data_IF_020242051804
#
_entry.id   IF_020242051804
#
_cell.length_a   1.000
_cell.length_b   1.000
_cell.length_c   1.000
_cell.angle_alpha   90.00
_cell.angle_beta   90.00
_cell.angle_gamma   90.00
#
_symmetry.space_group_name_H-M   'P 1'
#
loop_
_entity.id
_entity.type
_entity.pdbx_description
1 polymer ?
#
# COMPACT_ATOMS: atom_id res chain seq x y z
N UNK A 1 -27.15 30.63 -50.52
CA UNK A 1 -26.31 30.16 -51.38
C UNK A 1 -24.81 29.96 -51.41
N UNK A 2 -24.32 29.14 -51.93
CA UNK A 2 -22.35 28.63 -51.26
C UNK A 2 -22.38 27.97 -50.08
N UNK A 3 -21.56 26.79 -49.75
CA UNK A 3 -21.33 25.84 -51.08
C UNK A 3 -20.75 24.35 -49.94
N UNK A 4 -21.41 23.40 -50.07
CA UNK A 4 -21.09 22.33 -49.31
C UNK A 4 -19.37 21.83 -49.98
N UNK A 5 -18.43 21.69 -48.59
CA UNK A 5 -17.31 21.11 -49.38
C UNK A 5 -17.05 20.72 -47.56
N UNK A 6 -16.13 18.89 -48.42
CA UNK A 6 -16.15 17.67 -47.82
C UNK A 6 -14.98 18.01 -47.09
N UNK A 7 -14.96 16.88 -45.88
CA UNK A 7 -13.62 16.31 -45.54
C UNK A 7 -13.72 17.11 -43.68
N UNK A 8 -13.50 15.78 -42.96
CA UNK A 8 -13.19 14.83 -42.09
C UNK A 8 -11.27 16.02 -41.66
N UNK A 9 -11.21 16.87 -41.04
CA UNK A 9 -10.82 16.40 -39.54
C UNK A 9 -11.21 17.73 -38.89
N UNK A 10 -11.21 16.46 -37.42
CA UNK A 10 -11.42 17.26 -36.02
C UNK A 10 -10.24 18.22 -36.08
N UNK A 11 -10.71 19.60 -36.04
CA UNK A 11 -9.96 20.29 -35.45
C UNK A 11 -9.50 20.53 -33.90
N UNK A 12 -8.63 19.98 -33.39
CA UNK A 12 -8.83 20.10 -31.70
C UNK A 12 -8.83 21.98 -32.12
N UNK A 13 -9.30 22.51 -31.18
CA UNK A 13 -9.86 23.71 -31.15
C UNK A 13 -8.47 24.12 -30.03
N UNK A 14 -7.57 24.97 -30.07
CA UNK A 14 -6.37 24.81 -29.37
C UNK A 14 -6.89 25.27 -27.80
N UNK A 15 -7.11 24.76 -26.81
CA UNK A 15 -7.50 25.02 -25.68
C UNK A 15 -7.51 23.82 -24.28
N UNK A 16 -7.41 24.07 -23.27
CA UNK A 16 -8.05 23.21 -21.99
C UNK A 16 -8.72 22.45 -22.06
N UNK A 17 -9.17 21.23 -22.36
CA UNK A 17 -10.28 20.46 -21.69
C UNK A 17 -11.09 20.89 -20.06
N UNK A 18 -12.08 21.52 -20.07
CA UNK A 18 -12.56 22.27 -18.36
C UNK A 18 -13.13 21.13 -18.45
N UNK A 19 -13.42 20.97 -17.25
CA UNK A 19 -14.72 20.07 -16.27
C UNK A 19 -15.22 21.09 -15.09
N UNK A 20 -17.25 20.88 -15.31
CA UNK A 20 -18.03 21.85 -14.94
C UNK A 20 -18.39 21.73 -13.83
N UNK A 21 -17.48 22.35 -12.39
CA UNK A 21 -17.35 21.67 -11.12
C UNK A 21 -18.35 22.54 -10.86
N UNK A 22 -19.32 23.78 -10.57
CA UNK A 22 -20.13 24.04 -10.20
C UNK A 22 -20.90 24.95 -11.16
N UNK A 23 -22.17 25.39 -10.90
CA UNK A 23 -23.10 26.39 -11.35
C UNK A 23 -23.73 27.38 -10.51
N UNK A 24 -23.00 28.87 -10.61
CA UNK A 24 -23.24 29.73 -9.68
C UNK A 24 -24.63 30.19 -10.09
N UNK A 25 -25.34 30.36 -11.30
CA UNK A 25 -26.85 30.96 -11.92
C UNK A 25 -25.65 31.77 -12.87
N UNK A 26 -26.93 32.86 -13.33
CA UNK A 26 -26.73 34.08 -14.30
C UNK A 26 -26.08 33.50 -15.51
N UNK A 27 -26.55 32.15 -16.52
CA UNK A 27 -26.08 31.56 -17.66
C UNK A 27 -24.19 31.60 -17.35
N UNK A 28 -23.74 31.37 -16.28
CA UNK A 28 -22.69 31.59 -15.82
C UNK A 28 -22.11 29.72 -15.26
N UNK A 29 -20.98 29.09 -15.79
CA UNK A 29 -20.23 27.73 -15.01
C UNK A 29 -19.47 28.67 -14.29
N UNK A 30 -18.49 27.41 -13.77
CA UNK A 30 -17.60 27.60 -13.03
C UNK A 30 -16.80 26.34 -13.12
N UNK A 31 -15.61 26.13 -14.05
CA UNK A 31 -15.17 25.11 -14.34
C UNK A 31 -13.71 24.74 -14.18
N UNK A 32 -13.14 23.20 -13.81
CA UNK A 32 -11.68 23.29 -13.53
C UNK A 32 -10.82 22.93 -14.89
N UNK A 33 -9.70 23.72 -14.89
CA UNK A 33 -9.25 23.17 -16.44
C UNK A 33 -7.73 21.45 -16.27
N UNK A 34 -8.03 21.17 -17.49
CA UNK A 34 -7.33 19.83 -17.36
C UNK A 34 -6.02 20.24 -17.46
N UNK A 35 -5.45 21.23 -18.21
CA UNK A 35 -4.55 21.45 -18.46
C UNK A 35 -4.11 22.91 -18.13
N UNK A 36 -2.49 23.35 -18.48
CA UNK A 36 -2.53 24.84 -18.15
C UNK A 36 -3.37 25.70 -18.64
N UNK A 37 -3.38 27.02 -18.04
CA UNK A 37 -4.46 27.62 -18.38
C UNK A 37 -3.74 28.91 -19.17
N UNK A 38 -2.46 29.00 -19.17
CA UNK A 38 -1.28 29.57 -19.91
C UNK A 38 -2.03 30.09 -21.34
N UNK A 39 -2.13 31.72 -21.45
CA UNK A 39 -3.00 32.10 -22.50
C UNK A 39 -4.08 32.10 -23.12
N UNK A 40 -5.09 32.02 -21.75
CA UNK A 40 -6.83 32.05 -21.83
C UNK A 40 -6.99 33.47 -21.69
N UNK A 41 -8.05 33.93 -22.64
CA UNK A 41 -8.27 35.24 -22.39
C UNK A 41 -9.71 35.39 -22.34
N UNK A 42 -10.33 36.47 -21.68
CA UNK A 42 -11.97 36.30 -21.76
C UNK A 42 -12.19 36.63 -23.07
N UNK A 43 -13.54 36.32 -23.59
CA UNK A 43 -14.12 36.22 -24.80
C UNK A 43 -14.26 35.01 -25.60
N UNK A 44 -13.24 34.39 -25.33
CA UNK A 44 -12.56 33.04 -25.79
C UNK A 44 -13.53 32.35 -26.11
N UNK A 45 -13.59 31.88 -27.23
CA UNK A 45 -14.81 30.72 -27.27
C UNK A 45 -15.18 28.93 -26.89
N UNK A 46 -16.06 28.76 -26.46
CA UNK A 46 -16.39 27.46 -25.71
C UNK A 46 -17.01 26.27 -26.48
N UNK A 47 -16.57 25.34 -26.47
CA UNK A 47 -17.44 24.38 -27.10
C UNK A 47 -17.82 23.32 -26.28
N UNK A 48 -19.42 23.35 -26.38
CA UNK A 48 -20.25 22.23 -24.80
C UNK A 48 -19.72 20.74 -25.72
N UNK A 49 -19.08 20.16 -25.10
CA UNK A 49 -19.03 18.47 -25.51
C UNK A 49 -20.68 17.53 -25.69
N UNK A 50 -21.29 18.22 -24.65
CA UNK A 50 -22.79 17.58 -24.32
C UNK A 50 -22.55 16.12 -23.37
N UNK A 51 -21.46 15.98 -23.42
CA UNK A 51 -21.66 14.33 -22.36
C UNK A 51 -20.23 14.35 -20.99
N UNK A 52 -20.14 14.03 -20.31
CA UNK A 52 -19.19 13.89 -18.96
C UNK A 52 -18.01 13.61 -20.23
N UNK A 53 -16.58 13.87 -19.37
CA UNK A 53 -15.63 13.02 -20.32
C UNK A 53 -15.57 11.62 -20.28
N UNK A 54 -14.91 11.12 -21.62
CA UNK A 54 -14.79 9.60 -22.30
C UNK A 54 -13.57 9.64 -22.48
N UNK A 55 -13.37 8.23 -21.80
CA UNK A 55 -11.74 7.36 -21.89
C UNK A 55 -12.22 6.26 -22.20
N UNK A 56 -11.14 5.99 -23.46
CA UNK A 56 -11.03 4.74 -24.28
C UNK A 56 -11.22 3.51 -23.13
N UNK A 57 -12.04 2.36 -22.87
CA UNK A 57 -12.02 1.25 -22.22
C UNK A 57 -11.98 -0.14 -23.10
N UNK A 58 -11.19 -1.28 -22.72
CA UNK A 58 -11.45 -2.60 -23.48
C UNK A 58 -10.05 -2.93 -23.69
N UNK A 59 -10.12 -4.36 -24.14
CA UNK A 59 -8.34 -5.16 -24.21
C UNK A 59 -7.47 -4.26 -25.17
N UNK A 60 -7.65 -2.91 -25.99
CA UNK A 60 -6.83 -2.56 -26.76
C UNK A 60 -6.15 -1.50 -25.48
N UNK A 61 -6.75 -1.24 -24.60
CA UNK A 61 -6.14 0.11 -23.67
C UNK A 61 -5.00 -0.87 -22.93
N UNK A 62 -4.51 -2.46 -23.09
CA UNK A 62 -3.73 -2.94 -22.30
C UNK A 62 -2.52 -2.64 -22.71
N UNK A 63 -1.61 -2.69 -22.35
CA UNK A 63 -0.11 -1.92 -22.43
C UNK A 63 0.46 -1.07 -22.50
N UNK A 64 -0.72 0.14 -22.73
CA UNK A 64 -0.63 1.75 -22.71
C UNK A 64 -0.84 2.41 -21.65
N UNK A 65 0.00 3.38 -21.77
CA UNK A 65 -0.85 4.96 -20.41
C UNK A 65 -1.10 5.41 -21.37
N UNK A 66 -1.96 6.46 -20.18
CA UNK A 66 -3.17 7.39 -20.66
C UNK A 66 -3.18 8.58 -19.58
N UNK A 67 -3.02 9.46 -20.35
CA UNK A 67 -3.36 10.76 -18.95
C UNK A 67 -4.97 10.88 -18.72
N UNK A 68 -5.74 11.37 -17.83
CA UNK A 68 -6.52 11.99 -17.35
C UNK A 68 -7.52 12.02 -18.34
N UNK A 69 -7.12 12.49 -19.48
CA UNK A 69 -8.10 13.16 -20.52
C UNK A 69 -8.53 11.57 -21.45
N UNK A 70 -7.78 10.42 -21.16
CA UNK A 70 -7.84 8.91 -22.13
C UNK A 70 -7.09 9.05 -23.30
N UNK A 71 -5.99 10.45 -23.69
CA UNK A 71 -5.11 9.84 -24.44
C UNK A 71 -3.55 9.33 -23.75
N UNK A 72 -3.21 8.51 -25.48
CA UNK A 72 -1.55 7.89 -24.74
C UNK A 72 -0.95 8.62 -24.59
N UNK A 73 -0.20 8.39 -23.09
CA UNK A 73 0.80 8.96 -22.46
C UNK A 73 2.49 8.96 -23.00
N UNK A 74 3.14 9.73 -23.24
CA UNK A 74 4.58 9.87 -22.47
C UNK A 74 4.97 11.08 -21.71
N UNK A 75 5.03 10.77 -20.55
CA UNK A 75 5.03 11.74 -19.31
C UNK A 75 3.81 12.44 -18.18
N UNK A 76 4.35 13.01 -17.45
CA UNK A 76 3.20 13.01 -16.06
C UNK A 76 2.65 14.40 -16.94
N UNK A 77 1.65 14.80 -15.74
CA UNK A 77 0.59 15.81 -15.48
C UNK A 77 0.33 16.40 -14.16
N UNK A 78 0.30 17.23 -13.93
CA UNK A 78 -0.11 17.93 -12.08
C UNK A 78 -1.12 17.90 -11.36
N UNK A 79 -1.32 18.09 -10.37
CA UNK A 79 -2.75 18.50 -9.53
C UNK A 79 -2.99 19.79 -9.39
N UNK A 80 -4.19 20.10 -8.81
CA UNK A 80 -4.88 21.13 -8.82
C UNK A 80 -5.85 20.95 -7.05
N UNK A 81 -5.83 21.59 -5.99
CA UNK A 81 -6.77 21.80 -5.27
C UNK A 81 -7.36 22.78 -4.28
N UNK A 82 -6.71 24.30 -4.98
CA UNK A 82 -6.72 25.75 -3.90
C UNK A 82 -7.56 26.81 -4.65
N UNK A 83 -8.24 26.78 -5.42
CA UNK A 83 -8.99 27.69 -6.39
C UNK A 83 -10.09 27.63 -6.34
N UNK A 84 -11.08 26.78 -5.60
CA UNK A 84 -12.67 26.69 -5.90
C UNK A 84 -13.05 27.63 -4.85
N UNK A 85 -12.56 28.38 -4.31
CA UNK A 85 -12.77 29.55 -3.25
C UNK A 85 -13.75 28.54 -2.56
N UNK A 86 -13.76 27.43 -1.90
CA UNK A 86 -14.39 26.96 -1.05
C UNK A 86 -13.57 27.51 1.03
N UNK A 87 -14.10 27.73 1.50
CA UNK A 87 -13.65 27.41 3.25
C UNK A 87 -12.72 26.30 3.08
N UNK A 88 -11.92 26.53 3.67
CA UNK A 88 -10.96 24.99 4.42
C UNK A 88 -11.61 24.50 5.07
N UNK A 89 -11.51 23.19 5.38
CA UNK A 89 -11.65 22.08 6.94
C UNK A 89 -10.55 22.17 7.71
N UNK A 90 -11.34 21.00 8.54
CA UNK A 90 -9.49 20.58 9.08
C UNK A 90 -8.59 20.61 8.46
N UNK A 91 -7.15 20.76 8.90
CA UNK A 91 -5.35 20.85 8.59
C UNK A 91 -5.78 21.86 6.92
N UNK A 92 -6.80 22.16 6.35
CA UNK A 92 -6.58 23.01 5.09
C UNK A 92 -6.94 21.99 4.04
N UNK A 93 -8.28 20.69 4.07
CA UNK A 93 -8.70 19.92 3.40
C UNK A 93 -9.58 20.48 3.18
N UNK A 94 -10.46 20.01 1.72
CA UNK A 94 -11.61 20.54 1.24
C UNK A 94 -12.77 19.94 2.26
N UNK A 95 -13.66 20.73 2.74
CA UNK A 95 -15.05 20.45 3.37
C UNK A 95 -15.46 18.88 2.61
N UNK A 96 -15.43 19.12 1.67
CA UNK A 96 -16.38 17.72 0.82
C UNK A 96 -15.34 16.47 0.68
N UNK A 97 -14.18 16.74 0.90
CA UNK A 97 -13.15 15.44 1.15
C UNK A 97 -13.74 13.95 1.50
N UNK A 98 -15.02 14.04 2.52
CA UNK A 98 -15.29 12.77 3.09
C UNK A 98 -15.87 12.47 1.28
N UNK A 99 -16.96 13.01 1.34
CA UNK A 99 -17.96 12.53 0.16
C UNK A 99 -17.64 12.48 -1.13
N UNK A 100 -16.50 12.70 -2.08
CA UNK A 100 -15.20 12.66 -3.13
C UNK A 100 -15.20 11.62 -2.64
N UNK A 101 -13.85 10.99 -2.16
CA UNK A 101 -13.73 9.93 -1.51
C UNK A 101 -14.40 9.00 -1.48
N UNK A 102 -15.74 9.04 -0.26
CA UNK A 102 -16.68 7.74 -0.59
C UNK A 102 -17.18 7.70 -1.84
N UNK A 103 -17.47 8.73 -2.46
CA UNK A 103 -18.34 7.82 -4.13
C UNK A 103 -16.63 7.69 -5.14
N UNK A 104 -15.65 7.89 -4.54
CA UNK A 104 -14.61 7.24 -5.68
C UNK A 104 -14.28 5.66 -4.83
N UNK A 105 -14.80 5.43 -3.69
CA UNK A 105 -13.63 4.02 -3.02
C UNK A 105 -15.31 3.41 -2.98
N UNK A 106 -16.31 3.44 -3.11
CA UNK A 106 -17.49 2.49 -3.65
C UNK A 106 -17.87 1.85 -4.73
N UNK A 107 -16.85 2.72 -5.68
CA UNK A 107 -16.95 1.95 -7.24
C UNK A 107 -15.64 1.08 -7.08
N UNK A 108 -15.04 1.06 -6.60
CA UNK A 108 -13.86 0.29 -6.08
C UNK A 108 -14.55 -1.29 -5.67
N UNK A 109 -15.26 -2.25 -5.71
CA UNK A 109 -16.30 -3.22 -5.14
C UNK A 109 -16.02 -4.33 -5.98
N UNK A 110 -16.69 -5.75 -5.28
CA UNK A 110 -16.87 -6.59 -6.33
C UNK A 110 -18.69 -6.97 -6.07
N UNK A 111 -18.94 -7.33 -7.85
CA UNK A 111 -20.42 -7.17 -8.35
C UNK A 111 -20.48 -8.96 -8.77
N UNK A 112 -21.89 -8.81 -8.84
CA UNK A 112 -22.08 -10.01 -9.56
C UNK A 112 -21.79 -10.25 -10.80
N UNK A 113 -20.89 -9.70 -11.55
CA UNK A 113 -20.46 -9.77 -13.20
C UNK A 113 -18.97 -9.90 -12.54
N UNK A 114 -18.32 -9.12 -12.05
CA UNK A 114 -16.53 -9.37 -11.66
C UNK A 114 -16.35 -8.58 -9.85
N UNK A 115 -15.10 -8.98 -10.22
CA UNK A 115 -14.76 -8.47 -8.52
C UNK A 115 -13.36 -7.40 -9.63
N UNK A 116 -13.09 -6.41 -8.51
CA UNK A 116 -12.13 -5.47 -8.82
C UNK A 116 -11.11 -5.72 -7.30
N UNK A 117 -10.05 -6.01 -7.32
CA UNK A 117 -9.32 -5.92 -6.06
C UNK A 117 -8.24 -4.98 -6.06
N UNK A 118 -7.95 -3.58 -5.37
CA UNK A 118 -7.17 -2.72 -5.78
C UNK A 118 -6.20 -2.77 -4.74
N UNK A 119 -5.08 -2.56 -4.71
CA UNK A 119 -3.72 -2.12 -4.03
C UNK A 119 -3.90 -0.66 -4.04
N UNK A 120 -3.91 0.21 -2.58
CA UNK A 120 -3.84 1.64 -2.65
C UNK A 120 -2.26 2.15 -2.03
N UNK A 121 -1.82 2.81 -2.61
CA UNK A 121 -0.33 3.18 -1.95
C UNK A 121 -0.92 4.63 -1.04
N UNK A 122 -1.35 4.54 0.68
CA UNK A 122 -1.37 5.85 0.50
C UNK A 122 -0.53 6.56 1.54
N UNK A 123 0.10 7.64 0.96
CA UNK A 123 1.06 8.60 1.75
C UNK A 123 0.48 9.11 2.52
N UNK A 124 1.30 8.99 4.20
CA UNK A 124 1.17 9.37 5.40
C UNK A 124 1.92 10.72 5.69
N UNK A 125 1.34 11.95 5.40
CA UNK A 125 1.88 13.04 5.60
C UNK A 125 2.70 13.28 7.38
N UNK A 126 3.84 13.41 7.15
CA UNK A 126 4.52 13.48 8.56
C UNK A 126 4.58 12.17 9.32
N UNK A 127 4.03 11.06 9.31
CA UNK A 127 3.94 9.64 9.67
C UNK A 127 2.78 10.15 10.60
N UNK A 128 1.79 10.86 10.48
CA UNK A 128 0.38 11.22 11.32
C UNK A 128 -0.29 10.25 10.52
N UNK A 129 -0.93 9.13 11.45
CA UNK A 129 -1.93 8.57 10.89
C UNK A 129 -3.58 9.29 11.73
N UNK A 130 -3.27 10.11 12.51
CA UNK A 130 -4.54 11.04 13.00
C UNK A 130 -4.63 12.29 11.43
N UNK A 131 -3.95 12.31 10.84
CA UNK A 131 -4.33 13.02 9.48
C UNK A 131 -5.78 12.92 8.68
N UNK A 132 -6.51 13.90 8.71
CA UNK A 132 -7.87 13.63 7.81
C UNK A 132 -7.99 12.93 6.77
N UNK A 133 -6.74 13.27 5.91
CA UNK A 133 -6.65 12.59 4.63
C UNK A 133 -6.44 10.78 4.60
N UNK A 134 -5.52 10.32 5.19
CA UNK A 134 -5.20 8.90 5.64
C UNK A 134 -6.66 8.57 6.47
N UNK A 135 -7.03 8.80 7.44
CA UNK A 135 -7.50 8.62 8.55
C UNK A 135 -8.99 8.03 7.26
N UNK A 136 -9.66 8.85 6.76
CA UNK A 136 -10.57 8.48 6.08
C UNK A 136 -10.28 7.36 4.70
N UNK A 137 -9.01 7.67 4.13
CA UNK A 137 -9.06 6.70 3.36
C UNK A 137 -8.88 5.19 4.26
N UNK A 138 -8.26 4.78 5.21
CA UNK A 138 -8.53 3.53 6.15
C UNK A 138 -9.49 3.27 6.52
N UNK A 139 -10.80 3.79 6.34
CA UNK A 139 -12.12 3.53 6.90
C UNK A 139 -12.86 3.03 5.54
N UNK A 140 -12.26 2.98 4.22
CA UNK A 140 -12.85 2.18 3.16
C UNK A 140 -12.10 0.91 2.90
N UNK A 141 -11.33 1.26 3.52
CA UNK A 141 -9.70 -0.40 3.25
C UNK A 141 -10.31 -1.80 3.96
N UNK A 142 -10.30 -2.27 3.02
CA UNK A 142 -10.59 -3.93 4.16
C UNK A 142 -9.35 -4.69 4.59
N UNK A 143 -7.93 -4.25 4.27
CA UNK A 143 -6.54 -4.16 4.88
C UNK A 143 -5.72 -3.48 4.84
N UNK A 144 -4.91 -3.06 5.76
CA UNK A 144 -4.21 -1.97 6.08
C UNK A 144 -2.75 -2.71 6.16
N UNK A 145 -1.87 -2.32 5.09
CA UNK A 145 -0.42 -2.91 5.12
C UNK A 145 0.22 -1.93 5.83
N UNK A 146 0.93 -1.48 6.68
CA UNK A 146 1.78 -0.03 7.42
C UNK A 146 3.27 -0.62 7.59
N UNK A 147 3.85 0.15 6.54
CA UNK A 147 5.19 0.10 6.65
C UNK A 147 5.59 0.76 7.86
N UNK A 148 7.06 0.23 8.24
CA UNK A 148 7.51 0.55 9.62
C UNK A 148 8.96 1.07 8.89
N UNK A 149 9.81 2.53 9.44
CA UNK A 149 10.74 2.99 9.37
C UNK A 149 11.67 2.04 10.68
N UNK A 150 11.15 1.66 11.63
CA UNK A 150 12.29 0.92 12.45
C UNK A 150 12.12 -0.27 12.37
N UNK A 151 12.07 -1.18 11.48
CA UNK A 151 12.31 -2.29 10.73
C UNK A 151 12.94 -1.96 9.64
N UNK A 152 12.85 -1.14 9.03
CA UNK A 152 13.53 -0.83 7.28
C UNK A 152 15.05 -0.81 7.95
N UNK A 153 15.24 0.06 8.96
CA UNK A 153 16.61 0.56 9.55
C UNK A 153 16.84 -0.55 10.25
N UNK A 154 16.65 -1.63 10.69
CA UNK A 154 17.07 -3.45 11.01
C UNK A 154 17.65 -3.60 9.58
N UNK A 155 16.95 -3.49 8.56
CA UNK A 155 17.14 -4.18 6.91
C UNK A 155 16.69 -5.27 7.24
N UNK A 156 15.32 -5.42 7.71
CA UNK A 156 13.92 -6.14 7.31
C UNK A 156 13.05 -5.73 6.27
N UNK A 157 13.10 -6.70 5.14
CA UNK A 157 11.87 -6.66 4.10
C UNK A 157 11.37 -7.76 3.82
N UNK A 158 10.22 -7.60 3.64
CA UNK A 158 9.39 -6.23 3.58
C UNK A 158 9.39 -5.61 5.10
N UNK A 159 9.38 -4.60 5.29
CA UNK A 159 8.88 -3.47 6.52
C UNK A 159 7.88 -3.52 7.16
N UNK A 160 6.76 -4.19 7.16
CA UNK A 160 5.61 -4.80 7.25
C UNK A 160 5.50 -4.34 8.94
N UNK A 161 4.95 -3.49 9.45
CA UNK A 161 4.55 -3.91 11.02
C UNK A 161 3.37 -4.82 11.18
N UNK A 162 3.33 -6.32 11.29
CA UNK A 162 2.92 -6.84 12.01
C UNK A 162 1.90 -6.60 12.88
N UNK A 163 1.83 -5.68 14.01
CA UNK A 163 1.29 -5.14 14.70
C UNK A 163 0.08 -4.21 14.34
N UNK A 164 0.80 -3.23 14.06
CA UNK A 164 0.15 -2.14 13.52
C UNK A 164 -0.69 -2.45 11.90
N UNK A 165 -0.52 -3.42 11.03
CA UNK A 165 -1.08 -3.46 9.82
C UNK A 165 -2.39 -4.71 10.60
N UNK A 166 -3.30 -4.49 9.63
CA UNK A 166 -4.65 -5.23 10.00
C UNK A 166 -5.73 -5.36 9.11
N UNK A 167 -6.77 -6.31 8.87
CA UNK A 167 -7.16 -7.02 7.64
C UNK A 167 -8.91 -7.36 8.69
N UNK A 168 -9.74 -7.13 7.72
CA UNK A 168 -11.59 -7.79 7.91
C UNK A 168 -10.97 -9.08 7.81
N UNK A 169 -10.53 -9.81 6.93
CA UNK A 169 -10.32 -11.13 6.85
C UNK A 169 -9.63 -12.16 7.82
N UNK A 170 -9.09 -11.46 8.73
CA UNK A 170 -8.72 -11.73 9.96
C UNK A 170 -9.99 -12.37 10.95
N UNK A 171 -10.47 -13.01 10.44
CA UNK A 171 -11.70 -13.93 11.16
C UNK A 171 -11.65 -15.23 11.04
N UNK A 172 -11.74 -16.60 12.16
CA UNK A 172 -11.97 -17.80 12.51
C UNK A 172 -12.81 -18.28 11.16
N UNK A 173 -14.02 -17.89 11.23
CA UNK A 173 -14.96 -18.37 9.88
C UNK A 173 -14.40 -18.69 8.62
N UNK A 174 -13.11 -17.40 8.26
CA UNK A 174 -13.12 -16.77 7.13
C UNK A 174 -11.73 -18.03 6.68
N UNK A 175 -10.46 -17.82 7.68
CA UNK A 175 -9.60 -18.36 7.36
C UNK A 175 -9.49 -19.78 7.99
N UNK A 176 -10.24 -20.64 8.66
CA UNK A 176 -9.76 -21.33 9.70
C UNK A 176 -9.43 -21.30 10.45
N UNK A 177 -9.53 -21.90 11.52
CA UNK A 177 -9.67 -22.13 13.30
C UNK A 177 -7.81 -21.88 13.36
N UNK A 178 -7.13 -22.90 12.44
CA UNK A 178 -5.91 -22.99 12.48
C UNK A 178 -4.49 -21.76 12.35
N UNK A 179 -5.58 -21.10 10.96
CA UNK A 179 -4.35 -19.61 10.50
C UNK A 179 -4.46 -18.56 11.37
N UNK A 180 -6.02 -19.25 12.32
CA UNK A 180 -6.57 -17.60 12.99
C UNK A 180 -5.76 -17.74 14.39
N UNK A 181 -5.74 -18.92 14.94
CA UNK A 181 -5.11 -19.33 16.35
C UNK A 181 -3.15 -18.99 15.77
N UNK A 182 -3.11 -19.26 14.92
CA UNK A 182 -1.39 -19.43 14.76
C UNK A 182 -1.29 -18.05 14.62
N UNK A 183 -1.92 -17.14 13.47
CA UNK A 183 -1.21 -15.78 13.63
C UNK A 183 -2.07 -14.96 15.01
N UNK A 184 -2.75 -15.16 15.92
CA UNK A 184 -3.20 -14.54 16.77
C UNK A 184 -1.98 -15.04 17.79
N UNK A 185 -1.26 -16.29 17.86
CA UNK A 185 -0.19 -16.50 18.71
C UNK A 185 1.03 -15.43 18.27
N UNK A 186 0.66 -15.58 17.22
CA UNK A 186 2.61 -14.70 16.72
C UNK A 186 1.98 -13.38 17.21
N UNK A 187 0.89 -12.66 17.00
CA UNK A 187 0.75 -11.38 17.43
C UNK A 187 1.20 -10.74 18.81
N UNK A 188 0.88 -11.85 19.54
CA UNK A 188 0.38 -11.94 21.32
C UNK A 188 2.30 -12.14 21.51
N UNK A 189 3.06 -13.26 20.97
CA UNK A 189 4.62 -13.24 21.18
C UNK A 189 5.13 -12.06 20.52
N UNK A 190 5.00 -10.99 19.73
CA UNK A 190 5.88 -9.80 19.19
C UNK A 190 5.34 -8.63 20.33
N UNK A 191 3.92 -8.52 20.61
CA UNK A 191 3.34 -7.82 21.19
C UNK A 191 3.86 -7.59 23.22
N UNK A 192 4.00 -8.91 23.64
CA UNK A 192 4.77 -9.40 25.14
C UNK A 192 6.45 -9.07 24.72
N UNK A 193 6.91 -9.24 23.33
CA UNK A 193 8.41 -8.49 22.83
C UNK A 193 8.40 -6.81 23.02
N UNK A 194 7.41 -6.29 22.35
CA UNK A 194 7.58 -5.20 22.80
C UNK A 194 7.35 -4.42 24.11
N UNK A 195 6.38 -5.07 24.53
CA UNK A 195 6.43 -4.72 26.29
C UNK A 195 7.88 -5.29 27.11
N UNK A 196 8.49 -6.02 26.46
CA UNK A 196 9.33 -6.50 27.46
C UNK A 196 11.07 -5.73 27.02
N UNK A 197 10.66 -4.63 25.75
CA UNK A 197 11.88 -4.27 24.82
C UNK A 197 12.02 -2.84 25.66
N UNK A 198 10.85 -2.45 26.44
CA UNK A 198 10.90 -1.31 27.11
C UNK A 198 11.47 -1.59 28.86
N UNK A 199 11.02 -2.67 29.17
CA UNK A 199 11.99 -3.63 30.65
C UNK A 199 13.26 -3.81 30.14
N UNK A 200 13.83 -4.46 28.88
CA UNK A 200 15.21 -4.58 28.85
C UNK A 200 16.25 -3.01 28.78
N UNK A 201 15.37 -2.19 28.68
CA UNK A 201 16.27 -0.19 28.00
C UNK A 201 16.30 -0.17 29.39
N UNK A 202 15.37 -0.49 30.46
CA UNK A 202 15.94 0.52 31.90
C UNK A 202 16.64 -0.58 32.60
N UNK A 203 16.22 -1.96 32.74
CA UNK A 203 16.70 -2.98 33.61
C UNK A 203 18.09 -4.33 33.24
N UNK A 204 17.84 -3.98 31.79
CA UNK A 204 18.73 -5.26 31.29
C UNK A 204 18.21 -6.66 30.85
N UNK A 205 18.78 -7.40 29.99
CA UNK A 205 18.60 -8.72 29.68
C UNK A 205 18.91 -9.26 30.78
N UNK A 206 19.26 -9.84 31.72
CA UNK A 206 20.22 -10.60 32.65
C UNK A 206 19.03 -10.54 34.00
N UNK A 207 18.05 -9.46 34.14
CA UNK A 207 16.87 -9.46 34.88
C UNK A 207 15.82 -10.17 35.01
N UNK A 208 15.69 -10.92 33.50
CA UNK A 208 14.37 -11.15 33.01
C UNK A 208 14.41 -12.54 33.13
N UNK A 209 13.24 -13.09 33.78
CA UNK A 209 12.51 -14.22 33.96
C UNK A 209 12.89 -15.22 32.46
N UNK A 210 13.53 -16.75 32.67
CA UNK A 210 13.92 -17.73 31.90
C UNK A 210 12.95 -17.59 30.98
N UNK A 211 12.00 -17.41 31.30
CA UNK A 211 10.57 -17.90 29.95
C UNK A 211 10.08 -16.19 29.37
N UNK A 212 10.46 -15.25 29.89
CA UNK A 212 10.64 -13.81 29.37
C UNK A 212 11.25 -13.78 28.16
N UNK A 213 12.94 -14.58 28.58
CA UNK A 213 13.92 -14.60 27.50
C UNK A 213 13.72 -15.33 26.30
N UNK A 214 13.31 -16.73 26.75
CA UNK A 214 12.51 -17.53 25.64
C UNK A 214 11.82 -17.01 24.65
N UNK A 215 10.36 -16.28 25.04
CA UNK A 215 10.06 -15.35 24.30
C UNK A 215 10.65 -14.49 23.49
N UNK A 216 11.55 -13.88 24.28
CA UNK A 216 12.33 -12.82 23.39
C UNK A 216 13.05 -13.53 22.14
N UNK A 217 13.64 -14.33 22.44
CA UNK A 217 14.41 -15.50 21.29
C UNK A 217 13.26 -15.68 20.09
N UNK A 218 12.59 -16.16 20.92
CA UNK A 218 11.11 -16.43 19.19
C UNK A 218 10.94 -15.12 18.75
N UNK A 219 10.72 -14.32 19.24
CA UNK A 219 9.86 -13.26 18.80
C UNK A 219 10.91 -12.43 17.78
N UNK A 220 12.66 -12.39 18.26
CA UNK A 220 13.48 -12.31 17.35
C UNK A 220 13.47 -12.79 16.19
N UNK A 221 13.51 -14.57 16.39
CA UNK A 221 13.36 -15.08 15.27
C UNK A 221 11.79 -15.01 14.08
N UNK A 222 11.14 -14.53 14.63
CA UNK A 222 9.68 -14.76 13.99
C UNK A 222 9.96 -13.30 13.22
N UNK A 223 10.51 -12.09 14.21
CA UNK A 223 10.99 -10.87 13.41
C UNK A 223 11.62 -11.15 11.86
N UNK A 224 12.76 -11.79 12.00
CA UNK A 224 13.78 -11.87 11.19
C UNK A 224 12.89 -12.86 10.28
N UNK A 225 12.32 -13.86 10.38
CA UNK A 225 11.61 -14.46 9.39
C UNK A 225 10.42 -14.02 8.41
N UNK A 226 9.79 -12.98 8.86
CA UNK A 226 9.02 -12.10 8.32
C UNK A 226 9.87 -11.26 7.37
N UNK A 227 10.86 -11.38 7.34
CA UNK A 227 11.97 -10.66 5.97
C UNK A 227 11.77 -11.66 4.56
N UNK A 228 11.44 -11.19 3.60
CA UNK A 228 12.15 -12.16 2.34
C UNK A 228 12.22 -11.51 1.54
N UNK A 229 13.26 -12.24 0.43
CA UNK A 229 14.02 -12.12 -0.66
C UNK A 229 12.39 -12.07 -1.66
N UNK A 230 12.75 -10.43 -2.45
CA UNK A 230 11.91 -10.16 -3.59
C UNK A 230 12.05 -10.63 -4.85
N UNK A 231 11.20 -11.10 -5.71
CA UNK A 231 12.25 -11.44 -7.24
C UNK A 231 12.36 -10.28 -7.88
N UNK A 232 11.68 -8.57 -7.40
CA UNK A 232 12.10 -7.69 -8.34
C UNK A 232 13.17 -7.16 -7.24
N UNK A 233 13.55 -7.11 -6.62
CA UNK A 233 14.82 -6.66 -5.62
C UNK A 233 16.25 -7.63 -5.74
N UNK A 234 15.91 -8.39 -6.46
CA UNK A 234 17.39 -9.86 -6.39
C UNK A 234 18.54 -8.81 -7.35
N UNK A 235 18.02 -8.20 -8.48
CA UNK A 235 18.96 -6.92 -8.98
C UNK A 235 20.13 -6.29 -7.71
N UNK A 236 19.09 -5.76 -6.28
CA UNK A 236 19.54 -4.71 -5.46
C UNK A 236 20.02 -6.10 -4.09
N UNK A 237 19.56 -7.17 -3.86
CA UNK A 237 19.89 -7.84 -2.72
C UNK A 237 20.61 -8.95 -2.95
N UNK A 238 21.16 -9.11 -4.14
CA UNK A 238 21.68 -10.57 -4.37
C UNK A 238 21.53 -11.70 -4.22
N UNK A 239 20.04 -11.61 -3.87
CA UNK A 239 19.60 -13.46 -3.19
C UNK A 239 18.58 -13.73 -4.10
N UNK A 240 18.15 -14.79 -4.55
CA UNK A 240 16.95 -14.89 -5.06
C UNK A 240 15.78 -14.60 -4.81
N UNK A 241 14.82 -14.26 -5.75
CA UNK A 241 13.39 -14.12 -4.97
C UNK A 241 12.69 -15.50 -4.56
N UNK A 242 11.96 -15.07 -4.13
CA UNK A 242 11.02 -16.65 -3.41
C UNK A 242 9.59 -16.66 -3.62
N UNK A 243 8.51 -17.59 -3.67
CA UNK A 243 7.50 -17.41 -3.02
C UNK A 243 7.22 -18.27 -2.16
N UNK A 244 6.38 -17.80 -0.99
CA UNK A 244 6.23 -19.14 -0.11
C UNK A 244 4.70 -19.66 -0.06
N UNK A 245 4.28 -20.50 0.03
CA UNK A 245 2.98 -21.31 -0.06
C UNK A 245 2.12 -20.54 1.23
N UNK A 246 1.01 -20.35 1.12
CA UNK A 246 0.17 -20.35 2.58
C UNK A 246 0.63 -21.21 3.49
N UNK A 247 -0.24 -22.88 3.41
CA UNK A 247 -0.08 -23.85 3.85
C UNK A 247 1.43 -23.74 4.34
N UNK A 248 2.54 -23.83 3.73
CA UNK A 248 3.95 -23.85 4.33
C UNK A 248 3.96 -22.43 5.27
N UNK A 249 3.22 -21.73 5.02
CA UNK A 249 3.90 -20.06 6.18
C UNK A 249 2.74 -20.89 7.61
N UNK A 250 1.63 -21.59 7.45
CA UNK A 250 1.38 -21.61 8.82
C UNK A 250 1.97 -22.64 9.26
N UNK A 251 2.33 -23.90 9.15
CA UNK A 251 2.80 -24.66 9.53
C UNK A 251 4.39 -24.58 9.70
N UNK A 252 5.09 -23.38 9.10
CA UNK A 252 6.51 -23.12 9.48
C UNK A 252 6.34 -22.41 11.26
N UNK A 253 5.21 -21.28 10.76
CA UNK A 253 4.93 -20.21 12.35
C UNK A 253 4.35 -21.24 13.56
N UNK A 254 3.58 -22.02 13.40
CA UNK A 254 3.52 -23.24 14.84
C UNK A 254 4.37 -23.85 14.89
N UNK A 255 5.71 -24.15 13.88
CA UNK A 255 7.02 -24.71 14.55
C UNK A 255 7.73 -23.36 15.34
N UNK A 256 7.79 -22.08 15.14
CA UNK A 256 8.22 -21.13 15.98
C UNK A 256 7.41 -21.39 17.14
N UNK A 257 6.44 -21.52 17.15
CA UNK A 257 5.53 -21.34 18.41
C UNK A 257 5.46 -22.57 19.23
N UNK A 258 5.66 -23.77 18.78
CA UNK A 258 5.87 -25.12 19.60
C UNK A 258 7.31 -25.08 19.94
N UNK A 259 8.38 -24.13 19.30
CA UNK A 259 9.94 -23.91 20.21
C UNK A 259 10.63 -25.14 19.26
N UNK A 260 10.58 -25.97 18.25
CA UNK A 260 11.11 -27.07 17.53
C UNK A 260 12.31 -26.13 17.13
N UNK A 261 12.49 -25.02 17.03
CA UNK A 261 13.19 -24.12 16.39
C UNK A 261 14.08 -23.12 16.77
N UNK A 262 13.87 -23.67 18.46
CA UNK A 262 15.23 -22.78 19.31
C UNK A 262 16.14 -23.20 19.50
N UNK A 263 17.11 -23.95 19.08
CA UNK A 263 18.64 -23.95 18.74
C UNK A 263 18.64 -23.65 17.68
N UNK A 264 17.83 -22.96 16.64
CA UNK A 264 19.14 -22.52 15.57
C UNK A 264 18.99 -20.90 16.01
N UNK A 265 20.42 -20.67 15.58
CA UNK A 265 20.87 -18.81 15.62
C UNK A 265 19.70 -18.04 14.72
N UNK A 266 19.57 -16.65 15.11
CA UNK A 266 18.75 -15.57 14.49
C UNK A 266 18.99 -15.39 13.57
N UNK A 267 20.35 -15.65 12.98
CA UNK A 267 20.69 -15.08 11.25
C UNK A 267 20.31 -16.19 10.43
N UNK A 268 20.10 -16.95 10.69
CA UNK A 268 19.72 -18.29 9.68
C UNK A 268 18.25 -18.33 9.22
N UNK A 269 17.39 -16.94 10.04
CA UNK A 269 15.81 -16.60 9.87
C UNK A 269 16.01 -15.60 8.80
N UNK A 270 16.97 -14.92 9.12
CA UNK A 270 17.53 -13.60 7.86
C UNK A 270 17.05 -14.22 6.29
N UNK A 271 16.37 -13.02 5.61
CA UNK A 271 16.24 -13.29 4.15
C UNK A 271 16.63 -14.60 3.68
N UNK A 272 15.49 -15.46 4.14
CA UNK A 272 14.85 -16.76 4.04
C UNK A 272 13.64 -16.77 2.98
N UNK A 273 13.21 -17.88 2.39
CA UNK A 273 12.22 -18.28 2.08
C UNK A 273 10.93 -19.84 3.40
N UNK A 274 11.46 -20.55 3.04
CA UNK A 274 11.32 -21.51 4.07
C UNK A 274 12.01 -22.08 5.01
N UNK A 275 11.35 -22.85 5.75
CA UNK A 275 12.24 -23.66 7.25
C UNK A 275 13.33 -24.54 6.64
N UNK A 276 13.11 -25.08 5.34
CA UNK A 276 14.58 -26.22 4.86
C UNK A 276 15.65 -25.11 4.78
N UNK A 277 15.30 -23.89 3.99
CA UNK A 277 16.61 -23.26 3.57
C UNK A 277 17.06 -22.54 5.04
N UNK A 278 16.72 -22.30 5.70
CA UNK A 278 16.81 -21.91 7.08
C UNK A 278 17.62 -22.69 7.93
N UNK A 279 17.24 -24.25 7.70
CA UNK A 279 18.15 -25.47 8.51
C UNK A 279 19.51 -25.28 7.56
N UNK A 280 19.75 -25.42 6.23
CA UNK A 280 20.90 -25.26 5.26
C UNK A 280 21.55 -23.97 6.12
N UNK A 281 20.94 -22.69 5.74
CA UNK A 281 21.47 -21.58 6.72
C UNK A 281 22.14 -21.70 7.78
N UNK A 282 21.74 -22.18 8.81
CA UNK A 282 22.46 -22.42 9.82
C UNK A 282 23.47 -23.71 10.14
N UNK A 283 23.54 -24.86 9.20
CA UNK A 283 24.37 -25.86 9.02
C UNK A 283 25.64 -24.99 8.35
N UNK A 284 25.22 -23.75 7.71
CA UNK A 284 26.33 -23.65 7.39
C UNK A 284 27.46 -22.04 7.90
N UNK A 285 26.53 -21.72 8.62
CA UNK A 285 26.81 -20.22 9.69
C UNK A 285 27.57 -21.15 10.98
N UNK A 286 27.00 -22.40 11.34
CA UNK A 286 27.56 -23.07 12.18
C UNK A 286 29.29 -23.86 11.63
N UNK A 287 29.10 -24.58 10.52
CA UNK A 287 30.49 -24.92 9.66
C UNK A 287 31.45 -23.74 9.58
N UNK A 288 31.33 -22.08 9.10
CA UNK A 288 31.91 -21.35 9.29
C UNK A 288 32.37 -20.33 10.26
N UNK A 289 31.71 -20.81 11.76
CA UNK A 289 32.15 -20.49 13.06
C UNK A 289 33.01 -21.52 13.69
N UNK A 290 32.64 -22.77 12.97
CA UNK A 290 34.11 -23.89 13.62
C UNK A 290 35.05 -23.49 12.67
N UNK A 291 35.11 -23.45 11.34
CA UNK A 291 35.95 -22.87 10.70
C UNK A 291 36.81 -21.58 10.96
N UNK A 292 36.44 -20.65 11.98
CA UNK A 292 37.11 -19.58 12.89
C UNK A 292 37.36 -19.50 13.93
N UNK A 293 37.16 -20.85 14.72
CA UNK A 293 38.12 -21.07 16.03
C UNK A 293 39.12 -21.92 15.63
#
# INVERSE_FOLDING_TARGET
MFEKKTWERIVQIIGPVLDVAFLPGNNRVRDVAMSATDGLTRGMEVIETGAPLRVPVGGTTLGRIFNKLGEPVHNLGSEVSALLGRMPSVVGYQPTLNIEMGSLQERITSTKEGSITSIQAVYVPANNLTDPAPAMTFSYLDASTIPSRGLATKGIYPAIDPLDSTSTMLQPWILGQEHYETTQRVKQTLQRYKELQDIIVILGLDELSEEDRSTIARARKIEHFLSQPFFVAEVFAGSLGKYVGLAETIREFQLFLSGELDGLPEQAFYLVGNIDETTAKAMNLEMENNLKK
#
